data_IF_913784351889
#
_entry.id   IF_913784351889
#
_cell.length_a   1.000
_cell.length_b   1.000
_cell.length_c   1.000
_cell.angle_alpha   90.00
_cell.angle_beta   90.00
_cell.angle_gamma   90.00
#
_symmetry.space_group_name_H-M   'P 1'
#
loop_
_entity.id
_entity.type
_entity.pdbx_description
1 polymer ?
#
# COMPACT_ATOMS: atom_id res chain seq x y z
N UNK A 1 -38.75 -7.76 50.94
CA UNK A 1 -38.26 -8.31 50.08
C UNK A 1 -37.20 -9.31 50.77
N UNK A 2 -36.98 -10.51 50.85
CA UNK A 2 -35.73 -11.36 51.05
C UNK A 2 -34.59 -11.09 51.20
N UNK A 3 -33.91 -10.34 52.33
CA UNK A 3 -33.18 -11.25 53.50
C UNK A 3 -32.23 -12.22 52.54
N UNK A 4 -30.83 -12.42 52.61
CA UNK A 4 -29.78 -12.50 53.80
C UNK A 4 -28.85 -12.50 53.81
N UNK A 5 -27.91 -11.76 54.90
CA UNK A 5 -26.62 -11.72 55.04
C UNK A 5 -25.81 -12.98 55.34
N UNK A 6 -24.42 -13.10 55.35
CA UNK A 6 -23.71 -14.19 56.17
C UNK A 6 -23.03 -15.27 54.99
N UNK A 7 -21.61 -15.26 55.19
CA UNK A 7 -20.54 -15.00 56.87
C UNK A 7 -19.59 -15.29 55.98
N UNK A 8 -18.37 -14.93 56.49
CA UNK A 8 -17.28 -15.53 57.30
C UNK A 8 -16.54 -16.78 56.81
N UNK A 9 -14.88 -16.37 56.41
CA UNK A 9 -13.92 -17.31 56.93
C UNK A 9 -13.12 -17.66 55.97
N UNK A 10 -11.76 -17.09 55.68
CA UNK A 10 -10.34 -17.04 56.05
C UNK A 10 -10.16 -19.20 56.54
N UNK A 11 -9.23 -19.44 55.36
CA UNK A 11 -8.12 -20.02 55.59
C UNK A 11 -7.56 -20.35 54.78
N UNK A 12 -5.87 -19.92 54.48
CA UNK A 12 -4.49 -20.48 55.27
C UNK A 12 -4.52 -21.48 53.52
N UNK A 13 -2.77 -21.11 53.70
CA UNK A 13 -1.73 -21.99 53.67
C UNK A 13 -1.89 -22.54 51.70
N UNK A 14 -0.45 -22.34 51.48
CA UNK A 14 0.49 -22.98 51.18
C UNK A 14 1.03 -21.84 50.64
N UNK A 15 2.67 -21.78 50.97
CA UNK A 15 3.75 -21.37 50.67
C UNK A 15 4.31 -22.86 49.96
N UNK A 16 4.67 -22.93 48.45
CA UNK A 16 5.86 -23.68 48.16
C UNK A 16 6.57 -23.41 46.68
N UNK A 17 7.54 -22.73 46.60
CA UNK A 17 8.94 -23.09 46.11
C UNK A 17 8.34 -24.04 44.88
N UNK A 18 9.13 -23.27 43.77
CA UNK A 18 9.73 -23.39 42.60
C UNK A 18 10.02 -24.73 41.85
N UNK A 19 9.16 -25.20 41.13
CA UNK A 19 9.93 -26.02 39.82
C UNK A 19 10.08 -25.52 38.54
N UNK A 20 11.64 -25.85 38.75
CA UNK A 20 12.17 -25.57 37.20
C UNK A 20 11.66 -26.27 36.00
N UNK A 21 10.49 -25.67 35.02
CA UNK A 21 10.34 -26.13 33.90
C UNK A 21 10.99 -25.76 33.12
N UNK A 22 11.83 -26.61 31.87
CA UNK A 22 11.99 -25.42 31.05
C UNK A 22 11.45 -25.42 29.68
N UNK A 23 10.83 -24.39 29.06
CA UNK A 23 9.96 -25.10 27.92
C UNK A 23 11.33 -24.77 26.46
N UNK A 24 11.30 -25.57 26.11
CA UNK A 24 12.00 -25.94 24.51
C UNK A 24 12.75 -25.18 23.70
N UNK A 25 13.85 -25.34 22.97
CA UNK A 25 14.58 -24.58 21.90
C UNK A 25 13.49 -23.79 20.91
N UNK A 26 13.46 -22.55 21.25
CA UNK A 26 12.45 -21.62 19.81
C UNK A 26 13.14 -21.77 18.93
N UNK A 27 12.42 -22.67 17.94
CA UNK A 27 13.11 -22.69 16.27
C UNK A 27 12.96 -21.07 15.92
N UNK A 28 14.23 -20.78 15.58
CA UNK A 28 14.21 -19.85 14.69
C UNK A 28 13.63 -19.90 13.58
N UNK A 29 12.38 -19.78 13.02
CA UNK A 29 11.94 -19.55 11.50
C UNK A 29 13.19 -18.23 11.42
N UNK A 30 13.89 -18.86 10.05
CA UNK A 30 14.26 -17.35 9.75
C UNK A 30 13.74 -16.59 9.13
N UNK A 31 13.76 -15.33 9.51
CA UNK A 31 13.16 -14.27 9.37
C UNK A 31 13.38 -13.35 8.49
N UNK A 32 13.12 -13.65 7.03
CA UNK A 32 13.76 -12.73 5.98
C UNK A 32 14.32 -13.56 4.67
N UNK A 33 13.60 -14.30 3.97
CA UNK A 33 14.36 -14.09 2.38
C UNK A 33 15.34 -13.12 2.10
N UNK A 34 16.79 -13.29 1.64
CA UNK A 34 17.16 -12.52 0.99
C UNK A 34 16.41 -11.65 -0.14
N UNK A 35 16.59 -10.67 0.12
CA UNK A 35 15.83 -9.64 -1.34
C UNK A 35 17.43 -9.04 -1.91
N UNK A 36 17.84 -10.10 -2.17
CA UNK A 36 19.58 -9.54 -2.81
C UNK A 36 19.12 -9.89 -4.48
N UNK A 37 19.22 -9.46 -5.34
CA UNK A 37 19.08 -9.31 -7.07
C UNK A 37 17.72 -9.28 -7.36
N UNK A 38 17.38 -8.07 -6.62
CA UNK A 38 16.18 -7.27 -7.56
C UNK A 38 16.81 -6.94 -8.61
N UNK A 39 16.71 -7.47 -9.65
CA UNK A 39 17.49 -7.26 -11.22
C UNK A 39 16.89 -5.57 -11.23
N UNK A 40 18.49 -5.08 -11.80
CA UNK A 40 18.75 -3.66 -12.49
C UNK A 40 17.31 -2.98 -13.89
N UNK A 41 16.06 -3.34 -13.56
CA UNK A 41 15.78 -3.35 -14.87
C UNK A 41 15.36 -2.02 -15.07
N UNK A 42 16.22 -1.12 -15.67
CA UNK A 42 15.77 0.02 -16.14
C UNK A 42 14.42 0.20 -16.62
N UNK A 43 13.88 1.36 -16.29
CA UNK A 43 12.73 1.41 -16.52
C UNK A 43 12.53 2.77 -17.26
N UNK A 44 12.05 1.95 -18.48
CA UNK A 44 12.00 3.45 -19.36
C UNK A 44 10.92 4.63 -19.53
N UNK A 45 11.21 5.69 -19.30
CA UNK A 45 10.69 6.56 -19.23
C UNK A 45 9.64 6.86 -21.22
N UNK A 46 8.49 6.79 -21.08
CA UNK A 46 7.61 6.99 -22.16
C UNK A 46 7.03 8.65 -22.09
N UNK A 47 6.89 8.94 -23.14
CA UNK A 47 6.36 10.65 -23.69
C UNK A 47 5.84 10.42 -24.56
N UNK A 48 4.66 10.80 -24.51
CA UNK A 48 3.72 10.93 -25.68
C UNK A 48 2.84 12.05 -26.60
N UNK A 49 3.04 12.82 -27.28
CA UNK A 49 3.25 14.25 -27.80
C UNK A 49 1.90 13.57 -28.46
N UNK A 50 0.88 14.53 -28.23
CA UNK A 50 0.09 14.40 -29.62
C UNK A 50 -0.19 16.01 -30.04
N UNK A 51 0.67 15.80 -31.49
CA UNK A 51 0.29 17.67 -31.88
C UNK A 51 -1.54 18.26 -33.06
N UNK A 52 -1.87 19.05 -32.69
CA UNK A 52 -2.56 19.18 -33.39
C UNK A 52 -4.13 18.69 -32.63
N UNK A 53 -5.43 18.78 -33.35
CA UNK A 53 -6.94 18.88 -32.53
C UNK A 53 -6.97 17.22 -32.97
N UNK A 54 -6.92 16.29 -33.90
CA UNK A 54 -6.62 15.06 -34.05
C UNK A 54 -5.74 14.13 -33.22
N UNK A 55 -4.23 14.48 -33.12
CA UNK A 55 -3.41 13.85 -32.25
C UNK A 55 -3.68 14.39 -30.57
N UNK A 56 -4.61 15.73 -30.32
CA UNK A 56 -5.05 16.15 -29.02
C UNK A 56 -5.97 15.09 -28.56
N UNK A 57 -7.12 14.75 -29.72
CA UNK A 57 -7.96 14.07 -29.51
C UNK A 57 -7.71 12.74 -29.33
N UNK A 58 -7.01 11.87 -29.70
CA UNK A 58 -5.89 10.81 -29.84
C UNK A 58 -5.59 10.53 -28.13
N UNK A 59 -4.66 11.35 -27.59
CA UNK A 59 -3.79 11.59 -26.46
C UNK A 59 -4.72 11.24 -25.38
N UNK A 60 -5.72 12.35 -25.67
CA UNK A 60 -6.79 12.57 -24.73
C UNK A 60 -7.48 11.56 -24.04
N UNK A 61 -7.91 10.72 -24.94
CA UNK A 61 -8.20 9.06 -24.87
C UNK A 61 -7.33 8.15 -24.44
N UNK A 62 -6.14 7.90 -24.79
CA UNK A 62 -5.59 7.19 -24.13
C UNK A 62 -4.83 8.03 -22.97
N UNK A 63 -4.72 9.03 -22.50
CA UNK A 63 -4.01 9.36 -21.05
C UNK A 63 -5.14 8.95 -20.13
N UNK A 64 -6.43 8.00 -20.57
CA UNK A 64 -7.31 7.69 -19.56
C UNK A 64 -6.49 6.24 -18.83
N UNK A 65 -6.52 5.41 -19.79
CA UNK A 65 -6.20 4.08 -19.47
C UNK A 65 -5.04 3.82 -19.28
N UNK A 66 -3.97 4.21 -20.26
CA UNK A 66 -2.36 4.42 -20.08
C UNK A 66 -1.74 4.46 -19.08
N UNK A 67 -1.04 4.08 -18.42
CA UNK A 67 -0.74 4.32 -16.70
C UNK A 67 0.71 4.30 -17.16
N UNK A 68 1.86 4.77 -16.78
CA UNK A 68 3.42 5.16 -16.68
C UNK A 68 3.96 5.53 -17.97
N UNK A 69 3.06 6.49 -18.78
CA UNK A 69 3.58 7.57 -19.17
C UNK A 69 3.33 8.68 -19.13
N UNK A 70 3.93 9.68 -19.86
CA UNK A 70 3.68 11.12 -19.74
C UNK A 70 3.00 11.70 -20.61
N UNK A 71 1.94 12.17 -20.91
CA UNK A 71 1.04 13.04 -22.00
C UNK A 71 1.31 14.61 -22.21
N UNK A 72 1.39 15.15 -23.13
CA UNK A 72 1.11 16.51 -23.64
C UNK A 72 0.73 16.47 -24.98
N UNK A 73 0.14 17.47 -25.22
CA UNK A 73 -0.87 17.92 -26.32
C UNK A 73 -0.51 19.41 -26.91
N UNK A 74 0.27 19.64 -28.44
CA UNK A 74 0.30 21.20 -28.69
C UNK A 74 -0.21 21.35 -29.84
N UNK A 75 -0.95 22.42 -29.61
CA UNK A 75 -1.76 22.77 -30.14
C UNK A 75 -1.91 24.49 -31.23
N UNK A 76 -1.93 25.16 -31.62
CA UNK A 76 -1.97 26.54 -31.91
C UNK A 76 -3.58 26.83 -31.43
N UNK A 77 -4.70 26.03 -31.98
CA UNK A 77 -5.62 26.23 -31.20
C UNK A 77 -5.64 26.16 -29.80
N UNK A 78 -5.97 27.74 -29.06
CA UNK A 78 -6.44 27.75 -27.38
C UNK A 78 -7.62 27.05 -27.24
N UNK A 79 -8.28 27.45 -27.89
CA UNK A 79 -9.72 26.20 -27.77
C UNK A 79 -9.53 24.81 -27.46
N UNK A 80 -9.08 24.36 -28.39
CA UNK A 80 -8.92 23.10 -29.00
C UNK A 80 -8.32 22.35 -26.99
N UNK A 81 -6.84 23.62 -26.84
CA UNK A 81 -6.05 23.19 -25.71
C UNK A 81 -6.68 22.90 -24.75
N UNK A 82 -8.05 24.12 -24.21
CA UNK A 82 -8.62 24.02 -23.07
C UNK A 82 -9.43 23.00 -23.12
N UNK A 83 -10.25 22.10 -24.13
CA UNK A 83 -10.99 20.88 -23.97
C UNK A 83 -9.88 19.71 -23.72
N UNK A 84 -8.83 19.72 -23.87
CA UNK A 84 -7.35 18.24 -23.55
C UNK A 84 -8.30 17.92 -22.36
N UNK A 85 -7.67 16.62 -22.31
CA UNK A 85 -7.84 15.90 -20.84
C UNK A 85 -7.07 16.45 -19.86
N UNK A 86 -7.83 16.38 -18.45
CA UNK A 86 -6.98 16.74 -17.20
C UNK A 86 -5.42 15.44 -16.57
N UNK A 87 -5.63 14.97 -17.47
CA UNK A 87 -4.47 13.71 -17.61
C UNK A 87 -3.46 14.05 -18.62
N UNK A 88 -3.48 15.07 -19.53
CA UNK A 88 -2.68 15.72 -20.37
C UNK A 88 -1.97 16.85 -20.15
N UNK A 89 -0.80 17.31 -20.55
CA UNK A 89 -0.69 18.43 -20.40
C UNK A 89 -0.70 19.16 -21.84
N UNK A 90 -0.57 20.41 -21.39
CA UNK A 90 -0.83 21.88 -22.85
C UNK A 90 -0.15 22.82 -22.75
#
# INVERSE_FOLDING_TARGET
MKKSKKIKRAKKISQKRKIRTAPKPVEKKPANPPKAAAELVRRTKIRIIGLGGGGGSIVSEIARDLKRADFVVANTDAKALKEASKHTRV
#
